data_IF_352208782937
#
_entry.id   IF_352208782937
#
_cell.length_a   1.000
_cell.length_b   1.000
_cell.length_c   1.000
_cell.angle_alpha   90.00
_cell.angle_beta   90.00
_cell.angle_gamma   90.00
#
_symmetry.space_group_name_H-M   'P 1'
#
loop_
_entity.id
_entity.type
_entity.pdbx_description
1 polymer ?
#
# COMPACT_ATOMS: atom_id res chain seq x y z
N UNK A 1 -12.75 1.62 -1.96
CA UNK A 1 -12.86 1.84 -2.75
C UNK A 1 -13.43 -0.37 -2.87
N UNK A 2 -14.09 -0.60 -3.24
CA UNK A 2 -14.71 -2.39 -2.92
C UNK A 2 -15.34 -2.40 -4.34
N UNK A 3 -14.82 -3.86 -4.07
CA UNK A 3 -15.63 -5.01 -5.76
C UNK A 3 -17.16 -4.79 -5.21
N UNK A 4 -17.60 -5.56 -6.28
CA UNK A 4 -19.14 -6.30 -5.86
C UNK A 4 -18.97 -7.07 -4.89
N UNK A 5 -17.97 -8.29 -5.31
CA UNK A 5 -18.30 -9.23 -4.17
C UNK A 5 -17.62 -8.95 -2.58
N UNK A 6 -17.63 -7.63 -2.38
CA UNK A 6 -16.97 -7.37 -1.30
C UNK A 6 -18.41 -6.08 -0.75
N UNK A 7 -19.16 -6.86 -1.19
CA UNK A 7 -20.28 -5.91 -0.46
C UNK A 7 -20.83 -5.98 1.19
N UNK A 8 -20.56 -7.14 1.59
CA UNK A 8 -20.89 -7.27 3.01
C UNK A 8 -19.49 -6.45 3.92
N UNK A 9 -18.71 -6.76 3.52
CA UNK A 9 -17.43 -5.88 3.64
C UNK A 9 -17.82 -3.98 4.43
N UNK A 10 -18.39 -3.77 3.17
CA UNK A 10 -18.48 -2.47 2.90
C UNK A 10 -19.84 -2.30 3.74
N UNK A 11 -20.92 -3.01 3.51
CA UNK A 11 -21.95 -2.72 4.82
C UNK A 11 -21.28 -2.20 6.09
N UNK A 12 -21.09 -3.75 6.19
CA UNK A 12 -20.16 -3.39 8.43
C UNK A 12 -19.22 -2.03 8.06
N UNK A 13 -18.27 -1.44 6.81
CA UNK A 13 -17.58 -0.12 6.93
C UNK A 13 -18.19 0.35 7.23
N UNK A 14 -19.67 0.60 6.68
CA UNK A 14 -20.57 1.89 7.29
C UNK A 14 -21.26 1.46 7.95
N UNK A 15 -21.61 0.56 8.78
CA UNK A 15 -22.21 0.43 10.10
C UNK A 15 -21.09 0.90 11.40
N UNK A 16 -19.67 0.85 11.32
CA UNK A 16 -18.81 1.48 12.14
C UNK A 16 -18.62 2.91 11.40
N UNK A 17 -19.27 3.64 10.87
CA UNK A 17 -19.09 4.94 10.40
C UNK A 17 -18.06 5.74 9.37
N UNK A 18 -17.64 4.01 8.84
CA UNK A 18 -16.46 4.56 7.66
C UNK A 18 -17.82 4.92 6.45
N UNK A 19 -17.03 5.06 5.32
CA UNK A 19 -18.06 5.43 4.05
C UNK A 19 -17.53 4.35 2.33
N UNK A 20 -17.75 3.39 2.43
CA UNK A 20 -17.51 2.25 1.45
C UNK A 20 -18.16 3.01 0.15
N UNK A 21 -17.68 2.94 -0.89
CA UNK A 21 -18.04 3.03 -2.36
C UNK A 21 -17.32 1.44 -2.94
N UNK A 22 -18.74 1.00 -3.33
CA UNK A 22 -18.95 -0.29 -4.60
C UNK A 22 -18.40 0.61 -5.95
N UNK A 23 -17.34 -0.52 -6.20
CA UNK A 23 -16.70 0.39 -7.58
C UNK A 23 -17.22 -0.75 -8.60
N UNK A 24 -17.61 -0.40 -9.93
CA UNK A 24 -18.12 -1.53 -11.26
C UNK A 24 -17.57 -1.59 -12.26
N UNK A 25 -16.14 -1.74 -11.98
CA UNK A 25 -14.53 -2.16 -12.21
C UNK A 25 -14.97 -3.43 -12.91
N UNK A 26 -14.54 -3.28 -14.14
CA UNK A 26 -14.33 -5.10 -14.42
C UNK A 26 -12.98 -5.53 -14.02
N UNK A 27 -13.22 -5.90 -13.33
CA UNK A 27 -12.00 -6.96 -12.23
C UNK A 27 -11.68 -8.07 -12.79
N UNK A 28 -10.14 -8.58 -12.96
CA UNK A 28 -10.09 -9.82 -13.75
C UNK A 28 -8.58 -10.03 -12.55
N UNK A 29 -8.64 -11.61 -13.10
CA UNK A 29 -7.36 -12.04 -12.28
C UNK A 29 -5.79 -11.74 -13.29
N UNK A 30 -5.89 -10.93 -14.51
CA UNK A 30 -4.95 -11.03 -15.07
C UNK A 30 -4.84 -9.45 -15.23
N UNK A 31 -3.34 -8.72 -15.49
CA UNK A 31 -2.68 -7.60 -15.51
C UNK A 31 -3.47 -6.98 -17.06
N UNK A 32 -4.36 -6.37 -16.75
CA UNK A 32 -4.27 -4.89 -16.14
C UNK A 32 -5.93 -4.59 -15.29
N UNK A 33 -5.94 -5.86 -15.27
CA UNK A 33 -7.34 -5.95 -14.52
C UNK A 33 -7.90 -6.52 -13.06
N UNK A 34 -6.37 -6.87 -12.69
CA UNK A 34 -6.07 -6.93 -11.60
C UNK A 34 -5.67 -5.90 -10.30
N UNK A 35 -5.41 -4.86 -11.32
CA UNK A 35 -4.62 -3.34 -10.32
C UNK A 35 -5.48 -2.05 -10.23
N UNK A 36 -7.22 -2.05 -11.00
CA UNK A 36 -7.84 -0.93 -10.80
C UNK A 36 -7.79 -0.37 -9.33
N UNK A 37 -7.46 -0.91 -7.93
CA UNK A 37 -7.71 -0.52 -6.58
C UNK A 37 -6.16 -0.08 -6.08
N UNK A 38 -5.33 -0.16 -6.95
CA UNK A 38 -3.62 -0.34 -6.80
C UNK A 38 -3.32 1.35 -6.49
N UNK A 39 -3.74 1.90 -5.71
CA UNK A 39 -3.42 3.81 -5.92
C UNK A 39 -3.06 3.84 -3.90
N UNK A 40 -2.31 4.73 -3.55
CA UNK A 40 -1.99 5.57 -2.28
C UNK A 40 -1.85 7.15 -2.38
N UNK A 41 -2.95 7.47 -1.21
CA UNK A 41 -2.87 8.85 -0.47
C UNK A 41 -2.14 8.77 0.84
N UNK A 42 -1.33 9.88 0.48
CA UNK A 42 -0.36 10.52 1.41
C UNK A 42 -0.55 11.65 1.31
N UNK A 43 -0.94 12.40 2.58
CA UNK A 43 -1.55 13.59 2.39
C UNK A 43 -2.22 14.14 1.33
N UNK A 44 -1.99 15.06 0.46
CA UNK A 44 -2.66 15.50 -0.56
C UNK A 44 -2.57 14.76 -2.00
N UNK A 45 -1.33 13.81 -2.21
CA UNK A 45 -0.84 13.25 -2.93
C UNK A 45 -1.47 11.87 -3.13
N UNK A 46 -1.94 11.66 -4.30
CA UNK A 46 -2.52 10.30 -5.04
C UNK A 46 -1.89 9.66 -5.77
N UNK A 47 -1.00 8.48 -5.47
CA UNK A 47 -0.06 7.86 -6.49
C UNK A 47 -1.01 6.48 -6.64
N UNK A 48 -0.73 6.69 -8.34
CA UNK A 48 -0.91 5.82 -8.80
C UNK A 48 -0.36 5.57 -10.35
N UNK A 49 -1.07 4.66 -10.77
CA UNK A 49 -0.77 4.25 -11.89
C UNK A 49 -1.92 4.75 -13.06
N UNK A 50 -1.85 6.03 -13.74
CA UNK A 50 -3.01 6.89 -14.33
C UNK A 50 -3.70 6.17 -15.22
N UNK A 51 -2.96 4.76 -16.29
CA UNK A 51 -3.44 4.19 -17.40
C UNK A 51 -4.50 2.62 -16.67
N UNK A 52 -3.85 2.40 -15.32
CA UNK A 52 -4.56 1.03 -14.88
C UNK A 52 -5.09 1.49 -13.54
N UNK A 53 -5.15 2.31 -12.98
CA UNK A 53 -6.09 2.69 -11.55
C UNK A 53 -7.68 2.80 -12.16
N UNK A 54 -8.60 2.50 -11.92
CA UNK A 54 -9.97 2.53 -11.44
C UNK A 54 -10.20 4.36 -12.21
N UNK A 55 -11.31 4.67 -13.38
CA UNK A 55 -11.34 5.91 -13.98
C UNK A 55 -12.52 6.39 -12.71
N UNK A 56 -13.20 5.93 -11.61
CA UNK A 56 -13.92 6.39 -11.06
C UNK A 56 -12.54 6.66 -9.43
N UNK A 57 -11.95 6.00 -9.43
CA UNK A 57 -10.91 6.46 -8.27
C UNK A 57 -10.25 7.36 -8.51
N UNK A 58 -9.72 7.57 -9.81
CA UNK A 58 -9.10 8.75 -10.39
C UNK A 58 -10.19 9.95 -10.21
N UNK A 59 -11.33 9.68 -10.76
CA UNK A 59 -12.13 11.15 -10.99
C UNK A 59 -12.59 11.73 -9.49
N UNK A 60 -12.26 10.36 -8.46
CA UNK A 60 -12.45 11.03 -7.15
C UNK A 60 -11.50 12.03 -6.66
N UNK A 61 -10.21 11.32 -7.10
CA UNK A 61 -8.84 11.93 -6.24
C UNK A 61 -8.88 13.28 -7.42
N UNK A 62 -9.20 13.46 -8.25
CA UNK A 62 -9.10 14.82 -9.24
C UNK A 62 -9.83 15.90 -8.50
N UNK A 63 -11.59 15.04 -8.47
CA UNK A 63 -12.49 16.00 -8.13
C UNK A 63 -11.94 16.60 -6.54
N UNK A 64 -11.31 15.87 -5.76
CA UNK A 64 -10.66 16.49 -4.25
C UNK A 64 -9.83 17.30 -4.45
N UNK A 65 -8.91 17.65 -5.55
CA UNK A 65 -7.90 18.52 -5.76
C UNK A 65 -6.88 17.67 -5.27
N UNK A 66 -6.56 16.44 -5.39
CA UNK A 66 -5.41 15.37 -4.87
C UNK A 66 -4.21 15.93 -6.17
N UNK A 67 -2.96 15.53 -5.67
CA UNK A 67 -2.11 15.89 -6.28
C UNK A 67 -1.81 14.37 -7.30
N UNK A 68 -1.94 14.10 -8.35
CA UNK A 68 -1.67 13.03 -9.06
C UNK A 68 0.11 12.90 -9.74
N UNK A 69 0.35 11.73 -8.68
CA UNK A 69 1.92 11.59 -8.76
C UNK A 69 2.00 10.16 -9.82
N UNK A 70 2.13 10.13 -10.99
CA UNK A 70 2.09 9.52 -11.63
C UNK A 70 3.15 8.26 -11.73
N UNK A 71 2.88 6.75 -11.42
CA UNK A 71 3.90 5.52 -11.32
C UNK A 71 3.39 4.75 -12.15
N UNK A 72 4.49 4.06 -13.42
CA UNK A 72 4.38 2.94 -14.09
C UNK A 72 4.19 1.67 -13.54
N UNK A 73 4.16 1.75 -12.40
CA UNK A 73 3.70 0.32 -11.66
C UNK A 73 2.28 -0.39 -11.26
N UNK A 74 1.73 -0.67 -11.90
CA UNK A 74 0.50 -1.26 -11.82
C UNK A 74 -0.39 -1.50 -9.98
N UNK A 75 1.07 -2.29 -9.51
CA UNK A 75 0.57 -3.06 -8.02
C UNK A 75 0.95 -1.93 -7.01
N UNK A 76 1.16 -0.42 -7.43
CA UNK A 76 1.46 0.56 -6.97
C UNK A 76 1.29 0.81 -5.26
N UNK A 77 -0.62 0.07 -4.65
CA UNK A 77 -0.49 0.03 -3.51
C UNK A 77 0.37 -1.07 -2.90
N UNK A 78 0.46 -2.05 -3.07
CA UNK A 78 1.16 -3.89 -3.00
C UNK A 78 2.75 -2.99 -2.95
N UNK A 79 3.50 -2.74 -3.87
CA UNK A 79 5.09 -2.11 -3.96
C UNK A 79 5.55 -0.88 -3.08
N UNK A 80 4.55 0.34 -2.42
CA UNK A 80 4.37 1.27 -1.60
C UNK A 80 3.88 1.11 -0.23
N UNK A 81 4.81 1.07 0.92
CA UNK A 81 4.73 1.32 2.39
C UNK A 81 4.62 2.61 2.49
N UNK A 82 3.67 3.46 3.14
CA UNK A 82 3.44 4.68 3.78
C UNK A 82 4.37 4.28 5.17
N UNK A 83 4.83 5.42 5.24
CA UNK A 83 5.41 5.46 7.17
C UNK A 83 5.23 7.47 7.12
N UNK A 84 5.62 8.27 6.93
CA UNK A 84 4.95 9.29 6.87
C UNK A 84 4.55 10.13 5.86
N UNK A 85 4.53 11.72 6.15
CA UNK A 85 3.89 12.17 5.03
C UNK A 85 4.61 12.27 3.81
N UNK A 86 5.90 12.96 4.36
CA UNK A 86 7.30 12.47 3.15
C UNK A 86 7.63 11.16 3.29
N UNK A 87 7.31 10.20 4.05
CA UNK A 87 8.59 9.18 3.89
C UNK A 87 7.66 7.93 3.74
N UNK A 88 8.06 7.11 3.07
CA UNK A 88 7.82 5.40 2.50
C UNK A 88 9.01 4.56 2.08
N UNK A 89 8.82 3.44 2.06
CA UNK A 89 9.25 2.25 1.69
C UNK A 89 9.15 1.45 0.61
N UNK A 90 9.57 1.14 -0.28
CA UNK A 90 9.47 0.47 -1.77
C UNK A 90 9.84 -0.49 -1.94
N UNK A 91 9.59 -1.37 -2.50
CA UNK A 91 10.55 -2.61 -3.36
C UNK A 91 10.30 -2.17 -4.91
N UNK A 92 9.87 -1.40 -5.16
CA UNK A 92 9.88 -0.81 -6.86
C UNK A 92 10.79 0.13 -7.22
N UNK A 93 11.77 0.34 -8.51
CA UNK A 93 12.80 1.43 -8.54
C UNK A 93 11.73 2.78 -9.03
N UNK A 94 11.05 2.18 -10.53
CA UNK A 94 9.82 2.82 -10.74
C UNK A 94 9.46 4.16 -10.01
N UNK A 95 8.88 3.79 -8.60
CA UNK A 95 8.29 4.49 -7.59
C UNK A 95 9.41 5.26 -6.85
N UNK A 96 10.30 4.29 -6.36
CA UNK A 96 11.41 5.19 -5.95
C UNK A 96 11.61 6.19 -6.58
N UNK A 97 12.15 6.47 -7.89
CA UNK A 97 12.18 7.26 -8.71
C UNK A 97 11.55 8.50 -8.71
N UNK A 98 10.46 8.49 -8.86
CA UNK A 98 9.28 9.31 -9.19
C UNK A 98 9.49 9.40 -7.80
N UNK A 99 9.22 9.50 -6.42
CA UNK A 99 8.84 9.62 -5.62
C UNK A 99 10.13 10.72 -4.62
N UNK A 100 11.13 10.46 -5.14
CA UNK A 100 12.26 10.86 -4.27
C UNK A 100 12.68 12.68 -5.25
N UNK A 101 11.89 12.60 -6.84
CA UNK A 101 11.83 13.84 -7.77
C UNK A 101 10.72 14.21 -7.36
N UNK A 102 9.64 13.72 -6.40
CA UNK A 102 8.69 15.09 -5.79
C UNK A 102 9.07 15.24 -4.35
N UNK A 103 10.06 14.65 -3.93
CA UNK A 103 10.66 15.37 -2.18
C UNK A 103 10.23 14.47 -0.99
N UNK A 104 9.89 13.03 -1.68
CA UNK A 104 10.03 12.12 -0.61
C UNK A 104 11.24 11.26 -0.21
N UNK A 105 11.62 11.47 0.99
CA UNK A 105 12.51 10.45 1.54
C UNK A 105 12.10 8.90 1.59
N UNK A 106 12.81 8.32 0.87
CA UNK A 106 12.44 6.86 -0.08
C UNK A 106 13.80 5.60 0.49
N UNK A 107 13.20 5.12 0.98
CA UNK A 107 14.16 3.38 1.27
C UNK A 107 13.53 2.84 0.11
N UNK A 108 14.67 2.63 -1.03
CA UNK A 108 14.57 1.28 -1.53
C UNK A 108 15.02 -0.02 -0.51
N UNK A 109 14.14 -1.47 -0.74
CA UNK A 109 14.43 -2.64 -0.11
C UNK A 109 14.36 -3.56 -1.39
N UNK A 110 15.05 -4.50 -1.27
CA UNK A 110 15.17 -5.48 -2.38
C UNK A 110 13.88 -6.59 -1.93
N UNK A 111 13.65 -7.10 -3.69
CA UNK A 111 12.49 -8.29 -3.52
C UNK A 111 12.79 -9.26 -3.19
N UNK A 112 11.72 -10.19 -2.79
CA UNK A 112 12.02 -11.47 -3.07
C UNK A 112 11.90 -12.13 -1.35
N UNK A 113 12.19 -11.34 -0.17
CA UNK A 113 11.60 -11.55 1.09
C UNK A 113 9.80 -11.73 1.27
N UNK A 114 9.41 -11.11 0.68
CA UNK A 114 7.69 -11.33 1.13
C UNK A 114 7.38 -12.44 -0.37
N UNK A 115 6.38 -13.30 0.84
CA UNK A 115 5.57 -14.84 0.26
C UNK A 115 4.30 -13.69 -0.33
N UNK A 116 4.01 -14.44 -2.00
CA UNK A 116 3.20 -14.43 -2.57
C UNK A 116 2.32 -15.97 -3.19
N UNK A 117 1.93 -16.63 -2.82
CA UNK A 117 1.07 -17.31 -3.00
C UNK A 117 1.06 -17.32 -4.90
N UNK A 118 2.07 -18.61 -5.74
CA UNK A 118 1.32 -18.45 -6.73
C UNK A 118 2.46 -17.44 -7.73
N UNK A 119 3.49 -16.87 -6.74
CA UNK A 119 4.41 -15.96 -7.55
C UNK A 119 5.93 -15.77 -7.17
N UNK A 120 6.86 -15.79 -7.78
CA UNK A 120 7.68 -15.67 -6.93
C UNK A 120 8.27 -15.12 -5.87
N UNK A 121 7.51 -13.62 -6.17
CA UNK A 121 7.48 -12.63 -4.65
C UNK A 121 6.33 -12.16 -4.62
N UNK A 122 5.84 -11.41 -3.29
CA UNK A 122 5.06 -10.01 -2.76
C UNK A 122 5.81 -9.08 -2.75
N UNK A 123 4.86 -8.36 -2.34
CA UNK A 123 5.20 -6.48 -1.77
C UNK A 123 5.22 -6.30 -0.40
N UNK A 124 6.30 -5.01 -0.27
CA UNK A 124 6.48 -5.03 0.87
C UNK A 124 5.01 -4.26 1.68
N UNK A 125 4.77 -3.19 0.78
CA UNK A 125 2.96 -2.25 0.88
C UNK A 125 2.04 -3.39 1.12
N UNK A 126 2.29 -4.76 0.53
CA UNK A 126 0.84 -5.34 0.57
C UNK A 126 1.04 -6.38 1.83
N UNK A 127 2.14 -6.07 2.31
CA UNK A 127 2.44 -6.92 4.00
C UNK A 127 2.55 -6.47 4.66
N UNK A 128 2.26 -5.01 5.04
CA UNK A 128 2.57 -3.94 6.24
C UNK A 128 1.49 -2.72 6.11
N UNK A 129 0.86 -2.51 7.14
CA UNK A 129 0.18 -1.44 6.94
C UNK A 129 0.56 0.00 8.85
N UNK A 130 0.78 1.46 8.78
CA UNK A 130 1.12 1.64 9.94
C UNK A 130 -0.56 1.02 10.88
N UNK A 131 -0.91 0.65 11.83
CA UNK A 131 -1.60 0.89 12.85
C UNK A 131 -2.03 1.72 14.00
N UNK A 132 -1.07 2.21 14.34
CA UNK A 132 -0.91 3.45 15.12
C UNK A 132 -0.20 4.81 14.35
N UNK A 133 0.24 5.80 15.29
CA UNK A 133 0.49 6.70 14.64
C UNK A 133 2.36 6.24 15.09
N UNK A 134 2.64 5.32 15.69
CA UNK A 134 4.02 4.90 15.94
C UNK A 134 4.06 3.63 15.86
N UNK A 135 2.83 2.76 15.28
CA UNK A 135 3.55 1.36 14.91
C UNK A 135 3.03 0.93 13.10
N UNK A 136 4.30 0.52 12.58
CA UNK A 136 4.10 -0.44 11.87
C UNK A 136 3.86 -1.73 11.38
N UNK A 137 2.74 -2.05 11.20
CA UNK A 137 2.49 -3.68 11.79
C UNK A 137 2.59 -4.26 10.47
N UNK A 138 3.61 -5.51 10.56
CA UNK A 138 4.39 -6.65 9.34
C UNK A 138 3.49 -7.90 9.26
N UNK A 139 2.81 -8.26 8.12
CA UNK A 139 1.89 -9.33 7.95
C UNK A 139 3.12 -10.74 8.02
N UNK A 140 3.62 -11.27 9.14
CA UNK A 140 4.85 -11.92 8.97
C UNK A 140 5.69 -11.57 9.91
N UNK A 141 6.89 -12.23 9.98
CA UNK A 141 8.05 -11.88 10.25
C UNK A 141 9.23 -10.46 9.54
N UNK A 142 8.83 -9.50 10.18
CA UNK A 142 9.75 -8.37 9.34
C UNK A 142 11.48 -8.66 9.13
N UNK A 143 12.18 -9.27 10.48
CA UNK A 143 13.18 -9.84 10.77
C UNK A 143 13.66 -10.66 9.63
N UNK A 144 12.65 -11.39 9.52
CA UNK A 144 13.13 -12.69 8.19
C UNK A 144 13.45 -11.22 6.79
N UNK A 145 13.04 -10.32 6.57
CA UNK A 145 13.66 -9.63 5.74
C UNK A 145 15.18 -8.82 5.24
N UNK A 146 15.43 -9.43 3.72
CA UNK A 146 16.95 -9.53 3.10
C UNK A 146 17.65 -7.96 4.03
N UNK A 147 16.80 -6.81 3.59
CA UNK A 147 16.73 -5.79 4.43
C UNK A 147 16.36 -4.97 5.47
N UNK A 148 16.30 -6.11 6.36
CA UNK A 148 15.86 -5.95 7.63
C UNK A 148 16.23 -4.37 8.91
N UNK A 149 17.45 -4.59 8.76
CA UNK A 149 18.22 -3.72 9.49
C UNK A 149 18.56 -2.45 8.95
N UNK A 150 18.30 -2.09 7.40
CA UNK A 150 17.71 -0.44 7.07
C UNK A 150 16.61 -0.32 7.10
N UNK A 151 15.31 -1.26 7.04
CA UNK A 151 14.08 -1.03 7.25
C UNK A 151 13.69 -0.99 9.12
N UNK A 152 14.61 -0.90 9.56
CA UNK A 152 14.62 -0.51 11.08
C UNK A 152 15.14 0.83 11.36
N UNK A 153 16.40 0.76 10.94
CA UNK A 153 16.92 1.93 10.72
C UNK A 153 16.40 3.76 9.89
N UNK A 154 15.70 2.90 9.31
CA UNK A 154 14.56 3.95 8.44
C UNK A 154 13.58 4.67 9.27
N UNK A 155 12.74 3.73 10.17
CA UNK A 155 11.51 3.35 10.63
C UNK A 155 11.71 4.22 12.02
N UNK A 156 13.09 3.60 12.29
CA UNK A 156 13.74 4.72 14.18
C UNK A 156 13.80 5.83 13.63
N UNK A 157 14.33 6.46 12.52
CA UNK A 157 14.47 7.99 12.21
C UNK A 157 13.14 9.05 12.20
N UNK A 158 11.81 7.94 12.23
CA UNK A 158 10.27 8.18 12.18
C UNK A 158 9.50 8.05 13.51
N UNK A 159 10.04 7.54 14.27
CA UNK A 159 9.83 7.56 15.80
C UNK A 159 8.81 6.15 15.60
N UNK A 160 9.25 5.15 13.95
CA UNK A 160 8.19 4.38 14.09
C UNK A 160 9.16 2.60 14.70
N UNK A 161 7.89 2.41 15.38
CA UNK A 161 8.61 0.65 15.92
C UNK A 161 7.65 -0.22 14.96
N UNK A 162 8.72 -1.04 14.22
CA UNK A 162 8.29 -2.15 13.59
C UNK A 162 7.64 -3.35 14.64
N UNK A 163 6.45 -3.96 13.98
CA UNK A 163 5.89 -5.07 14.46
C UNK A 163 5.80 -5.92 13.48
N UNK A 164 5.58 -6.95 14.20
CA UNK A 164 5.65 -8.64 13.36
C UNK A 164 4.09 -9.41 13.85
N UNK A 165 3.56 -9.32 13.05
CA UNK A 165 2.33 -10.04 13.24
C UNK A 165 2.12 -11.87 14.23
N UNK A 166 3.24 -12.10 13.04
CA UNK A 166 3.71 -13.28 13.83
C UNK A 166 5.17 -13.80 13.72
N UNK A 167 5.30 -15.40 13.60
CA UNK A 167 7.03 -15.87 13.57
C UNK A 167 7.41 -16.36 11.92
N UNK A 168 5.75 -15.83 11.12
CA UNK A 168 6.18 -16.58 9.70
C UNK A 168 7.04 -15.71 8.80
N UNK A 169 6.96 -16.25 7.49
CA UNK A 169 7.30 -15.02 6.83
C UNK A 169 6.71 -14.40 6.13
N UNK A 170 7.26 -13.17 6.04
CA UNK A 170 6.48 -11.75 5.28
C UNK A 170 5.26 -12.80 4.25
N UNK A 171 4.21 -11.98 4.34
CA UNK A 171 3.38 -12.74 2.92
C UNK A 171 2.48 -11.63 2.72
N UNK A 172 2.02 -11.16 1.66
CA UNK A 172 1.53 -10.23 0.68
C UNK A 172 0.12 -11.01 0.55
N UNK A 173 -0.67 -9.93 1.31
CA UNK A 173 -1.94 -10.33 1.15
C UNK A 173 -2.96 -8.80 0.34
N UNK A 174 -2.71 -8.60 0.12
CA UNK A 174 -3.07 -7.03 -1.27
C UNK A 174 -2.87 -5.71 -0.20
N UNK A 175 -3.67 -5.68 1.23
CA UNK A 175 -3.35 -4.36 1.71
C UNK A 175 -4.14 -4.78 3.10
N UNK A 176 -3.83 -4.20 4.90
CA UNK A 176 -4.61 -4.05 5.88
C UNK A 176 -4.88 -2.08 5.81
N UNK A 177 -6.49 -2.22 6.71
CA UNK A 177 -7.02 -1.04 6.40
C UNK A 177 -7.52 -1.25 7.40
N UNK A 178 -6.76 -0.50 8.87
CA UNK A 178 -7.49 0.08 9.91
C UNK A 178 -8.15 0.33 9.73
N UNK A 179 -9.11 0.21 10.67
CA UNK A 179 -10.62 1.47 10.55
C UNK A 179 -10.97 2.39 11.93
N UNK A 180 -10.07 1.68 13.30
CA UNK A 180 -10.26 2.98 13.72
C UNK A 180 -9.12 2.56 15.37
N UNK A 181 -8.47 3.60 15.91
CA UNK A 181 -7.18 3.04 16.99
C UNK A 181 -8.57 4.02 18.18
N UNK A 182 -7.48 3.16 19.93
CA UNK A 182 -8.74 3.08 20.74
C UNK A 182 -7.31 4.38 21.68
#
# INVERSE_FOLDING_TARGET
YLSKTQRRIGEWIDSVGGKAVIDDENLGYEYPFDVPFNCVVIGNDFICNSKTVSPQILGVAISRNLRIIDVKQGYTKCSLCPVRENAVITDDSGIEKVLLNNGYDVLKVSKGSVRLNGFDYGFIGGCSAMISRDVLLFLGNFEMHSDKDRIKAFLQNYGITPQSLNGDVLTDIGSIIPLSEQ
#
